data_IF_137138562087
#
_entry.id   IF_137138562087
#
_cell.length_a   1.000
_cell.length_b   1.000
_cell.length_c   1.000
_cell.angle_alpha   90.00
_cell.angle_beta   90.00
_cell.angle_gamma   90.00
#
_symmetry.space_group_name_H-M   'P 1'
#
loop_
_entity.id
_entity.type
_entity.pdbx_description
1 polymer ?
#
# COMPACT_ATOMS: atom_id res chain seq x y z
N UNK A 1 13.41 -0.80 -21.74
CA UNK A 1 13.64 -0.76 -19.97
C UNK A 1 12.45 -1.88 -19.83
N UNK A 2 12.19 -3.13 -20.71
CA UNK A 2 11.28 -3.89 -20.33
C UNK A 2 11.77 -4.66 -18.52
N UNK A 3 10.72 -4.47 -17.63
CA UNK A 3 10.89 -4.85 -16.38
C UNK A 3 10.02 -6.04 -16.67
N UNK A 4 10.79 -7.34 -16.11
CA UNK A 4 10.46 -8.91 -15.88
C UNK A 4 8.95 -9.34 -15.33
N UNK A 5 7.99 -10.22 -15.39
CA UNK A 5 7.19 -10.53 -14.86
C UNK A 5 7.35 -10.82 -13.36
N UNK A 6 8.24 -10.84 -13.29
CA UNK A 6 8.54 -11.47 -11.61
C UNK A 6 8.42 -10.09 -10.81
N UNK A 7 9.42 -9.07 -11.64
CA UNK A 7 9.88 -8.00 -10.84
C UNK A 7 8.14 -7.06 -10.34
N UNK A 8 7.19 -7.01 -10.80
CA UNK A 8 5.62 -6.41 -11.16
C UNK A 8 5.35 -6.92 -9.74
N UNK A 9 4.68 -8.48 -9.73
CA UNK A 9 4.12 -8.65 -8.37
C UNK A 9 4.50 -8.63 -7.56
N UNK A 10 6.11 -8.70 -7.21
CA UNK A 10 6.57 -8.38 -5.67
C UNK A 10 6.61 -6.98 -5.26
N UNK A 11 6.56 -5.84 -5.85
CA UNK A 11 6.07 -4.47 -5.64
C UNK A 11 4.46 -4.46 -5.38
N UNK A 12 3.66 -4.55 -5.73
CA UNK A 12 2.31 -4.38 -5.71
C UNK A 12 2.35 -5.46 -4.57
N UNK A 13 2.35 -6.23 -4.08
CA UNK A 13 2.11 -7.44 -2.72
C UNK A 13 3.00 -6.38 -2.05
N UNK A 14 4.36 -6.16 -1.71
CA UNK A 14 5.05 -5.23 -0.40
C UNK A 14 4.42 -4.30 -0.09
N UNK A 15 3.79 -3.30 -1.48
CA UNK A 15 2.80 -2.11 -1.56
C UNK A 15 1.43 -2.25 -0.34
N UNK A 16 1.01 -3.44 -0.49
CA UNK A 16 -0.20 -4.05 -0.06
C UNK A 16 -0.26 -4.17 1.78
N UNK A 17 1.39 -4.64 1.56
CA UNK A 17 1.50 -5.37 3.04
C UNK A 17 1.50 -4.11 4.03
N UNK A 18 2.02 -2.94 3.30
CA UNK A 18 2.72 -1.47 4.18
C UNK A 18 0.92 -0.65 4.32
N UNK A 19 0.24 -1.07 3.27
CA UNK A 19 -1.19 -0.48 3.24
C UNK A 19 -1.94 -1.23 4.23
N UNK A 20 -1.90 -2.41 4.57
CA UNK A 20 -2.39 -3.40 5.53
C UNK A 20 -1.94 -2.79 7.26
N UNK A 21 -0.69 -2.97 7.24
CA UNK A 21 0.13 -2.42 8.36
C UNK A 21 -0.17 -1.31 8.67
N UNK A 22 -0.56 -0.13 7.98
CA UNK A 22 -0.88 1.17 8.07
C UNK A 22 -2.11 1.33 9.00
N UNK A 23 -3.18 0.42 7.91
CA UNK A 23 -4.67 0.29 8.41
C UNK A 23 -4.85 -0.18 9.73
N UNK A 24 -4.24 -1.49 10.20
CA UNK A 24 -4.38 -2.32 10.96
C UNK A 24 -3.62 -1.64 12.38
N UNK A 25 -2.53 -0.44 12.60
CA UNK A 25 -1.80 -0.69 13.85
C UNK A 25 -2.07 0.91 13.66
N UNK A 26 -2.70 1.57 12.96
CA UNK A 26 -3.09 2.90 13.07
C UNK A 26 -1.70 3.99 12.80
N UNK A 27 -0.81 3.99 12.43
CA UNK A 27 1.03 3.80 11.70
C UNK A 27 0.84 5.44 11.10
N UNK A 28 1.20 6.24 11.68
CA UNK A 28 1.27 7.79 11.04
C UNK A 28 1.56 7.42 9.98
N UNK A 29 0.71 7.79 8.54
CA UNK A 29 0.83 7.63 7.24
C UNK A 29 2.70 8.84 6.40
N UNK A 30 2.56 9.85 7.43
CA UNK A 30 3.83 10.29 6.97
C UNK A 30 5.11 9.52 7.72
N UNK A 31 5.27 8.49 8.30
CA UNK A 31 6.19 7.76 8.91
C UNK A 31 6.82 7.27 7.39
N UNK A 32 6.03 7.17 6.33
CA UNK A 32 6.40 6.69 4.90
C UNK A 32 7.89 7.53 4.73
N UNK A 33 7.81 8.99 4.76
CA UNK A 33 8.66 9.86 4.36
C UNK A 33 9.52 10.32 5.23
N UNK A 34 9.77 9.28 6.03
CA UNK A 34 10.93 9.57 7.18
C UNK A 34 12.31 8.87 6.32
N UNK A 35 13.43 9.50 6.78
CA UNK A 35 14.35 9.30 5.88
C UNK A 35 15.14 7.80 6.45
N UNK A 36 14.68 7.20 7.71
CA UNK A 36 15.44 6.03 8.63
C UNK A 36 14.16 4.93 7.96
N UNK A 37 12.89 5.07 8.06
CA UNK A 37 11.62 3.63 7.27
C UNK A 37 12.45 3.81 5.94
N UNK A 38 12.10 5.36 4.84
CA UNK A 38 13.13 4.91 3.73
C UNK A 38 14.61 3.71 3.79
N UNK A 39 15.57 4.30 4.71
CA UNK A 39 16.99 3.38 4.59
C UNK A 39 16.23 1.91 4.80
N UNK A 40 15.02 2.01 5.91
CA UNK A 40 15.02 0.20 6.17
C UNK A 40 14.25 -0.71 5.22
N UNK A 41 13.79 0.53 4.16
CA UNK A 41 12.78 -0.32 3.65
C UNK A 41 13.79 -1.11 2.10
N UNK A 42 14.78 0.69 1.72
CA UNK A 42 15.27 0.52 0.48
C UNK A 42 16.72 -0.41 1.23
N UNK A 43 17.00 -1.10 2.22
CA UNK A 43 17.95 -1.98 2.86
C UNK A 43 17.21 -3.51 2.42
N UNK A 44 16.03 -4.09 2.77
CA UNK A 44 15.39 -5.08 2.15
C UNK A 44 14.97 -5.14 0.89
N UNK A 45 14.54 -4.11 0.08
CA UNK A 45 13.77 -4.20 -1.51
C UNK A 45 14.82 -2.90 -2.05
N UNK A 46 15.62 -2.94 -2.72
CA UNK A 46 16.60 -1.41 -3.19
C UNK A 46 15.39 -1.19 -4.11
N UNK A 47 14.67 -2.24 -4.87
CA UNK A 47 13.91 -1.57 -5.93
C UNK A 47 12.42 -1.02 -5.76
N UNK A 48 12.19 -1.07 -4.53
CA UNK A 48 11.03 -0.43 -3.62
C UNK A 48 11.07 0.83 -4.18
N UNK A 49 10.03 1.12 -5.07
CA UNK A 49 9.60 2.70 -5.06
C UNK A 49 9.45 3.46 -4.13
N UNK A 50 9.63 4.63 -3.52
CA UNK A 50 9.24 5.59 -2.77
C UNK A 50 7.96 6.04 -3.04
N UNK A 51 7.45 5.72 -2.05
CA UNK A 51 6.04 6.30 -1.84
C UNK A 51 5.62 7.63 -1.22
N UNK A 52 4.78 8.37 -1.75
CA UNK A 52 4.70 9.69 -1.13
C UNK A 52 3.64 9.45 -0.04
N UNK A 53 2.94 10.31 1.11
CA UNK A 53 2.60 10.03 2.09
C UNK A 53 0.82 9.90 0.99
N UNK A 54 0.48 10.88 0.10
CA UNK A 54 -0.45 11.15 -1.19
C UNK A 54 -0.86 9.61 -1.62
N UNK A 55 0.24 8.85 -2.31
CA UNK A 55 0.22 7.67 -2.69
C UNK A 55 -0.27 7.22 -1.93
N UNK A 56 -0.06 6.89 -0.63
CA UNK A 56 -0.32 5.72 0.36
C UNK A 56 -2.05 6.50 0.60
N UNK A 57 -2.22 7.53 0.83
CA UNK A 57 -4.03 8.10 1.12
C UNK A 57 -4.67 7.72 -0.06
N UNK A 58 -4.24 7.58 -1.31
CA UNK A 58 -4.80 7.30 -2.30
C UNK A 58 -5.14 5.61 -2.31
N UNK A 59 -4.40 5.37 -2.29
CA UNK A 59 -4.05 3.14 -1.98
C UNK A 59 -5.34 2.94 -1.06
N UNK A 60 -5.25 3.47 0.26
CA UNK A 60 -5.65 3.00 1.49
C UNK A 60 -7.67 3.83 0.73
N UNK A 61 -7.59 5.13 0.65
CA UNK A 61 -9.17 5.15 -0.08
C UNK A 61 -9.56 4.13 -0.95
N UNK A 62 -8.99 3.56 -1.86
CA UNK A 62 -9.29 3.27 -2.87
C UNK A 62 -9.89 1.75 -2.61
N UNK A 63 -9.02 1.05 -1.62
CA UNK A 63 -9.23 -0.28 -0.71
C UNK A 63 -10.61 -0.03 0.08
N UNK A 64 -10.72 0.80 0.63
CA UNK A 64 -11.78 0.56 1.28
C UNK A 64 -13.02 1.24 0.63
N UNK A 65 -13.24 2.18 -0.66
CA UNK A 65 -14.27 1.98 -1.38
C UNK A 65 -15.09 0.91 -1.95
N UNK A 66 -13.86 0.06 -2.00
CA UNK A 66 -14.23 -1.09 -2.80
C UNK A 66 -14.40 -2.34 -1.84
N UNK A 67 -13.79 -2.13 -0.50
CA UNK A 67 -14.49 -2.92 0.55
C UNK A 67 -16.14 -2.22 0.83
N UNK A 68 -15.88 -0.90 1.38
CA UNK A 68 -17.65 -0.34 1.11
C UNK A 68 -18.74 -0.67 0.12
N UNK A 69 -18.06 -0.39 -1.39
CA UNK A 69 -18.89 -1.01 -2.68
C UNK A 69 -19.56 -2.23 -2.28
N UNK A 70 -18.48 -4.02 -2.03
CA UNK A 70 -18.59 -4.93 -1.46
C UNK A 70 -19.61 -5.30 -0.24
N UNK A 71 -19.30 -4.09 0.84
CA UNK A 71 -20.53 -4.60 1.70
C UNK A 71 -21.98 -3.90 1.40
N UNK A 72 -21.72 -2.92 0.75
CA UNK A 72 -23.30 -2.03 0.19
C UNK A 72 -23.87 -3.64 -0.80
N UNK A 73 -23.49 -4.21 -2.00
CA UNK A 73 -23.91 -5.11 -1.99
C UNK A 73 -24.65 -6.42 -1.16
N UNK A 74 -24.02 -6.15 -0.57
CA UNK A 74 -24.84 -7.75 0.55
C UNK A 74 -25.53 -7.38 1.15
N UNK A 75 -25.26 -5.92 1.54
CA UNK A 75 -26.71 -5.17 2.23
C UNK A 75 -28.25 -5.25 1.40
N UNK A 76 -27.66 -4.51 0.32
CA UNK A 76 -28.99 -4.25 -0.72
C UNK A 76 -29.92 -5.76 -1.50
N UNK A 77 -29.14 -6.60 -1.42
CA UNK A 77 -29.13 -7.75 -1.76
C UNK A 77 -29.96 -8.36 -0.89
N UNK A 78 -29.98 -8.28 0.53
CA UNK A 78 -31.55 -8.81 1.03
C UNK A 78 -32.78 -8.37 1.79
#
# INVERSE_FOLDING_TARGET
MFKSPKTVKVKDYARHELDNMIILHEYPILMVEHHDFRAFVNSLQPLFPHLSRNTIEINILGSYEVEKSKTQQVLEGN
#
